data_IF_534391897685
#
_entry.id   IF_534391897685
#
_cell.length_a   1.000
_cell.length_b   1.000
_cell.length_c   1.000
_cell.angle_alpha   90.00
_cell.angle_beta   90.00
_cell.angle_gamma   90.00
#
_symmetry.space_group_name_H-M   'P 1'
#
loop_
_entity.id
_entity.type
_entity.pdbx_description
1 polymer ?
#
# COMPACT_ATOMS: atom_id res chain seq x y z
N UNK A 1 -16.69 17.53 -23.73
CA UNK A 1 -15.66 17.22 -22.94
C UNK A 1 -15.48 18.75 -21.96
N UNK A 2 -15.70 18.33 -20.89
CA UNK A 2 -16.04 19.50 -19.85
C UNK A 2 -15.16 19.09 -18.65
N UNK A 3 -13.75 18.90 -19.07
CA UNK A 3 -12.44 18.70 -18.13
C UNK A 3 -11.47 19.22 -18.58
N UNK A 4 -11.22 20.30 -18.30
CA UNK A 4 -9.90 20.83 -18.65
C UNK A 4 -9.25 19.73 -17.33
N UNK A 5 -7.79 18.79 -17.69
CA UNK A 5 -7.13 17.89 -17.30
C UNK A 5 -6.61 18.35 -16.09
N UNK A 6 -6.49 19.37 -15.65
CA UNK A 6 -5.22 20.01 -14.82
C UNK A 6 -6.23 21.31 -14.33
N UNK A 7 -6.79 21.87 -14.02
CA UNK A 7 -7.55 23.58 -14.00
C UNK A 7 -8.39 23.43 -13.43
N UNK A 8 -9.46 23.01 -14.27
CA UNK A 8 -10.87 22.83 -13.90
C UNK A 8 -11.40 22.29 -12.57
N UNK A 9 -12.28 23.26 -11.97
CA UNK A 9 -12.65 22.63 -10.47
C UNK A 9 -14.30 22.24 -10.75
N UNK A 10 -14.66 20.94 -10.57
CA UNK A 10 -16.09 20.51 -10.50
C UNK A 10 -16.34 20.37 -9.29
N UNK A 11 -17.27 21.22 -9.10
CA UNK A 11 -18.11 20.88 -7.53
C UNK A 11 -19.29 20.38 -7.88
N UNK A 12 -19.58 18.91 -6.80
CA UNK A 12 -20.77 18.44 -7.02
C UNK A 12 -21.57 18.86 -5.64
N UNK A 13 -22.39 20.66 -5.72
CA UNK A 13 -23.14 21.16 -4.58
C UNK A 13 -24.31 20.96 -4.48
N UNK A 14 -25.00 19.64 -4.19
CA UNK A 14 -26.80 19.55 -4.42
C UNK A 14 -26.76 19.28 -2.77
N UNK A 15 -27.45 20.75 -2.54
CA UNK A 15 -28.09 20.72 -0.89
C UNK A 15 -28.85 19.66 -0.60
N UNK A 16 -30.14 18.88 -1.04
CA UNK A 16 -31.04 18.07 -0.61
C UNK A 16 -30.36 16.59 -1.49
N UNK A 17 -30.96 16.14 -1.03
CA UNK A 17 -30.46 14.35 -1.40
C UNK A 17 -29.01 14.10 -1.29
N UNK A 18 -28.56 12.95 -2.26
CA UNK A 18 -27.64 12.09 -2.56
C UNK A 18 -27.74 12.80 -3.97
N UNK A 19 -26.11 12.98 -4.59
CA UNK A 19 -26.14 13.48 -5.71
C UNK A 19 -24.69 12.30 -6.19
N UNK A 20 -25.39 12.02 -7.59
CA UNK A 20 -24.18 10.87 -8.36
C UNK A 20 -23.36 11.73 -9.01
N UNK A 21 -22.15 10.82 -8.78
CA UNK A 21 -20.94 11.76 -9.87
C UNK A 21 -20.33 10.74 -11.11
N UNK A 22 -20.23 11.77 -11.93
CA UNK A 22 -19.73 11.19 -13.08
C UNK A 22 -18.56 10.36 -13.32
N UNK A 23 -18.54 9.33 -13.67
CA UNK A 23 -17.37 8.88 -13.84
C UNK A 23 -16.43 9.66 -15.38
N UNK A 24 -15.95 10.15 -15.04
CA UNK A 24 -14.89 11.03 -15.65
C UNK A 24 -13.16 11.54 -15.47
N UNK A 25 -12.15 12.01 -16.00
CA UNK A 25 -11.15 12.43 -15.35
C UNK A 25 -11.54 14.38 -15.23
N UNK A 26 -11.26 14.23 -14.16
CA UNK A 26 -11.46 15.93 -13.61
C UNK A 26 -10.07 16.31 -13.08
N UNK A 27 -10.12 17.46 -13.53
CA UNK A 27 -8.74 18.52 -13.12
C UNK A 27 -8.65 18.51 -11.19
N UNK A 28 -9.95 18.97 -11.15
CA UNK A 28 -10.30 19.30 -9.64
C UNK A 28 -11.28 18.79 -9.56
N UNK A 29 -11.99 17.91 -8.06
CA UNK A 29 -13.21 17.55 -7.75
C UNK A 29 -13.64 18.22 -6.74
N UNK A 30 -14.64 18.87 -6.22
CA UNK A 30 -15.28 18.80 -4.57
C UNK A 30 -16.99 18.10 -4.45
N UNK A 31 -16.34 17.85 -3.49
CA UNK A 31 -17.66 17.39 -2.76
C UNK A 31 -18.20 17.88 -1.61
N UNK A 32 -19.61 18.91 -1.60
CA UNK A 32 -19.98 19.67 -0.90
C UNK A 32 -21.63 19.63 -0.18
N UNK A 33 -22.30 20.04 0.41
CA UNK A 33 -23.15 19.67 1.13
C UNK A 33 -23.42 18.24 1.29
N UNK A 34 -24.19 17.83 0.79
CA UNK A 34 -25.07 16.29 0.74
C UNK A 34 -23.92 15.20 0.41
N UNK A 35 -24.02 13.40 1.03
CA UNK A 35 -23.36 12.66 0.29
C UNK A 35 -23.51 12.97 -0.96
N UNK A 36 -22.12 11.87 -1.34
CA UNK A 36 -22.76 11.63 -2.67
C UNK A 36 -22.60 9.81 -3.37
N UNK A 37 -23.17 9.79 -4.14
CA UNK A 37 -23.10 7.79 -4.95
C UNK A 37 -22.08 7.91 -5.85
N UNK A 38 -20.65 7.51 -5.48
CA UNK A 38 -20.00 7.33 -6.60
C UNK A 38 -20.22 6.25 -7.89
N UNK A 39 -19.91 6.17 -9.37
CA UNK A 39 -20.31 5.38 -10.03
C UNK A 39 -19.54 3.88 -9.97
N UNK A 40 -19.68 2.93 -10.23
CA UNK A 40 -18.95 1.55 -10.14
C UNK A 40 -17.79 1.39 -11.44
N UNK A 41 -17.37 2.37 -11.44
CA UNK A 41 -16.53 2.63 -12.74
C UNK A 41 -15.19 3.64 -12.17
N UNK A 42 -14.19 4.09 -12.96
CA UNK A 42 -13.02 4.62 -12.47
C UNK A 42 -13.39 6.25 -12.67
N UNK A 43 -12.92 7.12 -11.68
CA UNK A 43 -12.94 8.70 -11.80
C UNK A 43 -11.74 9.02 -11.48
N UNK A 44 -10.98 9.64 -12.61
CA UNK A 44 -9.67 10.67 -12.44
C UNK A 44 -9.45 11.58 -11.85
N UNK A 45 -8.52 12.00 -11.23
CA UNK A 45 -7.84 13.16 -10.32
C UNK A 45 -7.17 13.41 -10.64
N UNK A 46 -7.22 14.24 -11.73
CA UNK A 46 -5.62 14.96 -12.34
C UNK A 46 -4.73 16.14 -11.25
N UNK A 47 -5.84 16.31 -10.25
CA UNK A 47 -5.18 17.52 -9.69
C UNK A 47 -5.89 17.57 -8.46
N UNK A 48 -6.85 18.11 -7.17
CA UNK A 48 -7.21 18.52 -6.27
C UNK A 48 -9.07 17.53 -5.74
N UNK A 49 -8.52 16.58 -5.26
CA UNK A 49 -9.67 16.02 -4.75
C UNK A 49 -10.13 16.54 -3.57
N UNK A 50 -11.41 17.39 -3.12
CA UNK A 50 -11.69 17.29 -1.49
C UNK A 50 -13.27 16.79 -1.17
N UNK A 51 -13.31 15.88 -0.46
CA UNK A 51 -14.73 14.98 -0.84
C UNK A 51 -15.16 15.62 0.32
N UNK A 52 -15.18 16.39 1.48
CA UNK A 52 -15.83 17.07 1.93
C UNK A 52 -15.82 16.92 3.22
N UNK A 53 -16.28 15.05 3.24
CA UNK A 53 -16.63 14.30 4.46
C UNK A 53 -15.85 13.21 3.85
N UNK A 54 -14.55 12.18 4.72
CA UNK A 54 -14.22 11.27 4.36
C UNK A 54 -15.27 10.05 4.36
N UNK A 55 -15.95 10.07 5.26
CA UNK A 55 -17.05 9.01 5.19
C UNK A 55 -18.01 8.92 4.88
N UNK A 56 -19.22 7.99 4.76
CA UNK A 56 -20.77 8.35 4.36
C UNK A 56 -21.36 7.98 3.06
N UNK A 57 -19.95 8.37 1.59
CA UNK A 57 -20.25 8.18 0.39
C UNK A 57 -20.61 7.12 0.35
N UNK A 58 -20.93 6.63 -1.12
CA UNK A 58 -21.45 5.56 -1.47
C UNK A 58 -20.06 4.96 -2.45
N UNK A 59 -19.43 4.29 -1.79
CA UNK A 59 -18.50 4.05 -3.08
C UNK A 59 -17.78 2.23 -3.29
N UNK A 60 -19.10 2.19 -3.29
CA UNK A 60 -19.44 0.29 -3.70
C UNK A 60 -19.07 -0.02 -5.15
N UNK A 61 -17.70 -0.55 -5.49
CA UNK A 61 -17.10 -0.48 -7.03
C UNK A 61 -16.50 0.34 -7.36
N UNK A 62 -16.78 1.51 -6.88
CA UNK A 62 -15.72 3.11 -7.84
C UNK A 62 -14.15 2.65 -7.47
N UNK A 63 -13.47 3.47 -8.25
CA UNK A 63 -11.95 3.51 -8.63
C UNK A 63 -11.82 4.81 -8.36
N UNK A 64 -11.12 5.69 -7.19
CA UNK A 64 -10.61 6.63 -7.56
C UNK A 64 -9.20 6.60 -8.17
N UNK A 65 -8.51 7.18 -9.13
CA UNK A 65 -7.46 7.03 -9.52
C UNK A 65 -6.31 8.45 -9.62
N UNK A 66 -5.84 8.89 -8.82
CA UNK A 66 -4.67 10.20 -8.69
C UNK A 66 -3.77 9.69 -10.20
N UNK A 67 -4.41 10.45 -10.58
CA UNK A 67 -3.75 10.53 -12.20
C UNK A 67 -2.61 11.68 -13.07
N UNK A 68 -2.52 12.25 -12.07
CA UNK A 68 -1.33 13.19 -12.07
C UNK A 68 0.18 12.91 -12.54
N UNK A 69 0.32 13.71 -14.01
CA UNK A 69 2.04 13.56 -14.06
C UNK A 69 2.73 14.60 -12.94
N UNK A 70 2.90 14.20 -12.38
CA UNK A 70 3.82 15.04 -11.17
C UNK A 70 3.12 14.08 -9.59
N UNK A 71 3.95 14.91 -8.17
CA UNK A 71 3.63 14.77 -7.59
C UNK A 71 2.25 15.05 -6.76
N UNK A 72 1.30 14.57 -6.05
CA UNK A 72 -0.03 14.67 -5.86
C UNK A 72 -0.26 14.59 -4.39
N UNK A 73 -1.19 15.39 -3.79
CA UNK A 73 -1.36 14.29 -2.33
C UNK A 73 -2.86 13.84 -2.56
N UNK A 74 -3.11 12.94 -1.99
CA UNK A 74 -4.11 11.75 -1.27
C UNK A 74 -4.86 12.59 -0.66
N UNK A 75 -6.29 12.78 -1.10
CA UNK A 75 -7.55 13.47 0.46
C UNK A 75 -7.53 11.92 1.56
N UNK A 76 -7.67 12.39 2.55
CA UNK A 76 -8.23 11.80 3.42
C UNK A 76 -9.94 11.03 3.20
N UNK A 77 -9.89 9.69 2.69
CA UNK A 77 -11.06 9.16 2.09
C UNK A 77 -11.24 7.99 2.24
N UNK A 78 -12.36 7.07 2.41
CA UNK A 78 -12.82 5.91 2.51
C UNK A 78 -13.00 5.18 1.14
N UNK A 79 -11.43 4.27 0.45
CA UNK A 79 -11.85 4.23 -0.89
C UNK A 79 -12.51 2.73 -1.15
N UNK A 80 -13.15 2.88 -2.14
CA UNK A 80 -13.48 1.45 -2.49
C UNK A 80 -12.20 0.87 -3.25
N UNK A 81 -11.60 1.34 -4.24
CA UNK A 81 -10.72 0.88 -4.93
C UNK A 81 -9.76 1.97 -5.39
N UNK A 82 -8.55 2.18 -5.23
CA UNK A 82 -7.44 3.04 -4.76
C UNK A 82 -6.01 3.16 -5.95
N UNK A 83 -6.60 3.51 -7.32
CA UNK A 83 -5.16 3.47 -8.53
C UNK A 83 -4.66 5.10 -8.08
N UNK A 84 -3.03 4.41 -8.02
CA UNK A 84 -2.14 5.59 -8.03
C UNK A 84 -1.31 5.96 -9.55
N UNK A 85 -1.30 6.47 -10.23
CA UNK A 85 -1.00 6.78 -11.23
C UNK A 85 -0.22 7.49 -11.88
N UNK A 86 -0.09 7.80 -13.26
CA UNK A 86 0.94 9.29 -14.22
C UNK A 86 2.15 9.22 -13.49
N UNK A 87 2.75 10.03 -12.81
CA UNK A 87 4.17 9.67 -12.19
C UNK A 87 4.40 10.49 -10.72
N UNK A 88 5.47 10.85 -10.40
CA UNK A 88 5.76 11.35 -9.36
C UNK A 88 5.21 10.90 -7.90
N UNK A 89 5.42 11.03 -6.66
CA UNK A 89 5.21 11.36 -5.44
C UNK A 89 3.20 11.26 -5.43
N UNK A 90 2.62 10.36 -4.61
CA UNK A 90 1.23 10.12 -4.14
C UNK A 90 1.26 10.20 -2.53
N UNK A 91 1.29 11.21 -2.04
CA UNK A 91 1.37 11.72 -0.40
C UNK A 91 0.47 11.59 0.24
N UNK A 92 0.41 10.84 1.15
CA UNK A 92 -1.04 10.34 1.98
C UNK A 92 -0.61 11.87 2.93
N UNK A 93 -1.97 13.02 3.15
CA UNK A 93 -1.44 14.25 4.07
C UNK A 93 -1.67 14.23 5.07
N UNK A 94 -2.77 13.99 5.64
CA UNK A 94 -3.64 14.77 6.49
C UNK A 94 -3.64 13.47 7.50
N UNK A 95 -4.57 11.94 7.30
CA UNK A 95 -4.80 11.45 8.17
C UNK A 95 -4.33 9.54 7.55
N UNK A 96 -4.70 8.72 8.18
CA UNK A 96 -4.34 7.64 7.93
C UNK A 96 -5.70 7.10 7.19
N UNK A 97 -4.90 6.62 6.04
CA UNK A 97 -6.64 6.23 5.17
C UNK A 97 -6.99 4.43 4.96
N UNK A 98 -8.16 3.93 4.26
CA UNK A 98 -8.78 2.90 3.86
C UNK A 98 -8.87 2.74 3.00
N UNK A 99 -7.73 1.45 1.74
CA UNK A 99 -8.80 0.84 0.69
C UNK A 99 -9.64 -0.17 1.11
N UNK A 100 -10.87 -0.06 1.08
CA UNK A 100 -11.75 -1.76 1.26
C UNK A 100 -11.55 -2.83 0.24
N UNK A 101 -11.11 -2.81 -1.14
CA UNK A 101 -11.13 -2.86 -2.31
C UNK A 101 -9.70 -3.23 -2.60
N UNK A 102 -9.44 -3.11 -3.92
CA UNK A 102 -7.96 -3.07 -4.14
C UNK A 102 -7.01 -1.68 -4.13
N UNK A 103 -5.88 -1.41 -3.76
CA UNK A 103 -4.98 -0.54 -3.60
C UNK A 103 -3.77 -1.10 -5.17
N UNK A 104 -3.94 -0.26 -6.02
CA UNK A 104 -2.63 -0.15 -6.89
C UNK A 104 -2.11 0.90 -7.71
N UNK A 105 -0.48 0.93 -6.76
CA UNK A 105 0.42 1.85 -7.16
C UNK A 105 1.27 1.72 -8.80
N UNK A 106 0.83 1.77 -9.85
CA UNK A 106 1.03 1.88 -10.80
C UNK A 106 2.39 2.48 -11.56
N UNK A 107 3.39 2.26 -11.32
CA UNK A 107 4.39 3.10 -11.59
C UNK A 107 5.19 4.20 -10.84
N UNK A 108 4.55 4.88 -9.60
CA UNK A 108 4.28 5.88 -8.83
C UNK A 108 5.18 5.33 -7.58
N UNK A 109 5.30 6.66 -7.11
CA UNK A 109 5.54 6.10 -5.23
C UNK A 109 4.26 6.68 -4.52
N UNK A 110 4.26 6.10 -3.48
CA UNK A 110 3.35 6.05 -2.82
C UNK A 110 3.83 6.45 -1.34
N UNK A 111 3.63 7.99 -0.51
CA UNK A 111 4.26 8.28 0.01
C UNK A 111 3.26 8.41 1.13
N UNK A 112 3.55 7.95 2.46
CA UNK A 112 2.58 7.84 3.55
C UNK A 112 3.25 8.95 4.78
N UNK A 113 4.24 9.05 4.64
CA UNK A 113 4.76 9.83 5.31
C UNK A 113 4.94 9.35 6.64
N UNK A 114 4.45 9.56 8.41
CA UNK A 114 4.39 8.99 9.20
C UNK A 114 2.97 8.49 9.23
N UNK A 115 2.07 8.38 8.10
CA UNK A 115 0.84 7.95 8.44
C UNK A 115 0.56 6.65 7.83
N UNK A 116 -0.28 5.87 8.62
CA UNK A 116 -0.95 4.51 8.00
C UNK A 116 -1.73 4.33 6.73
N UNK A 117 -1.44 3.49 5.69
CA UNK A 117 -2.16 3.52 4.82
C UNK A 117 -2.86 1.88 5.29
N UNK A 118 -4.26 1.95 5.62
CA UNK A 118 -4.61 0.36 5.34
C UNK A 118 -5.34 -0.57 4.47
N UNK A 119 -4.63 -1.73 3.71
CA UNK A 119 -5.14 -2.05 2.70
C UNK A 119 -6.13 -3.31 3.04
N UNK A 120 -7.23 -3.52 2.83
CA UNK A 120 -8.81 -4.64 3.19
C UNK A 120 -8.27 -5.65 1.70
N UNK A 121 -8.45 -4.91 0.71
CA UNK A 121 -8.48 -5.86 -0.59
C UNK A 121 -6.90 -6.24 -0.27
N UNK A 122 -6.67 -6.80 -1.97
CA UNK A 122 -5.11 -6.73 -2.55
C UNK A 122 -4.83 -5.62 -3.21
N UNK A 123 -3.10 -5.66 -2.77
CA UNK A 123 -2.19 -4.90 -3.32
C UNK A 123 -1.41 -5.34 -4.28
N UNK A 124 -1.12 -4.19 -5.95
CA UNK A 124 -0.38 -4.36 -6.44
C UNK A 124 0.34 -3.18 -6.19
N UNK A 125 1.66 -3.28 -6.56
CA UNK A 125 2.31 -2.50 -6.26
C UNK A 125 4.16 -2.59 -7.66
N UNK A 126 3.53 -1.65 -8.88
CA UNK A 126 4.82 -1.38 -9.63
C UNK A 126 5.74 -0.59 -9.39
N UNK A 127 5.11 -0.33 -8.48
CA UNK A 127 5.71 1.15 -8.40
C UNK A 127 7.10 0.87 -6.56
N UNK A 128 7.36 2.01 -6.31
CA UNK A 128 7.46 2.18 -4.89
C UNK A 128 6.82 2.37 -3.62
N UNK A 129 6.91 2.41 -2.10
CA UNK A 129 5.94 2.45 -0.98
C UNK A 129 7.30 3.23 -0.19
N UNK A 130 6.88 4.47 0.12
CA UNK A 130 8.22 5.42 0.96
C UNK A 130 7.14 5.59 1.92
N UNK A 131 8.30 6.56 3.19
CA UNK A 131 7.20 6.59 4.27
C UNK A 131 8.50 6.63 5.45
N UNK A 132 8.30 7.98 6.48
CA UNK A 132 9.49 8.14 7.65
C UNK A 132 8.92 7.19 8.84
N UNK A 133 8.12 6.91 9.35
CA UNK A 133 7.38 5.90 10.41
C UNK A 133 5.71 4.92 9.41
N UNK A 134 5.26 5.93 9.04
CA UNK A 134 3.93 5.10 8.46
C UNK A 134 4.38 3.59 7.67
N UNK A 135 3.22 3.01 7.65
CA UNK A 135 2.95 1.66 7.17
C UNK A 135 1.84 1.20 5.70
N UNK A 136 2.14 0.53 5.33
CA UNK A 136 1.51 -0.07 4.64
C UNK A 136 0.68 -1.83 5.19
N UNK A 137 -0.48 -0.94 5.78
CA UNK A 137 -1.34 -2.36 6.40
C UNK A 137 -1.81 -3.39 5.83
N UNK A 138 -1.85 -4.55 5.77
CA UNK A 138 -2.24 -5.69 5.09
C UNK A 138 -3.52 -6.21 6.11
N UNK A 139 -4.42 -5.78 6.24
CA UNK A 139 -5.32 -5.84 7.05
C UNK A 139 -6.80 -6.27 6.67
N UNK A 140 -6.80 -7.25 6.14
CA UNK A 140 -7.63 -7.93 5.47
C UNK A 140 -8.79 -8.98 6.28
N UNK A 141 -9.42 -9.28 5.75
CA UNK A 141 -10.28 -10.45 6.69
C UNK A 141 -10.17 -11.77 5.53
N UNK A 142 -10.06 -11.85 4.68
CA UNK A 142 -9.63 -12.71 3.61
C UNK A 142 -8.03 -12.86 3.60
N UNK A 143 -7.78 -13.80 2.34
CA UNK A 143 -6.36 -14.17 1.88
C UNK A 143 -6.02 -12.50 0.74
N UNK A 144 -5.14 -12.03 1.26
CA UNK A 144 -4.88 -11.36 0.14
C UNK A 144 -3.51 -11.47 -0.78
N UNK A 145 -4.03 -10.61 -1.93
CA UNK A 145 -2.54 -10.64 -2.68
C UNK A 145 -1.91 -9.35 -2.78
N UNK A 146 -0.28 -9.98 -2.81
CA UNK A 146 0.69 -8.61 -2.56
C UNK A 146 1.26 -8.88 -3.93
N UNK A 147 1.37 -8.15 -5.01
CA UNK A 147 1.99 -8.59 -6.37
C UNK A 147 2.25 -7.24 -6.94
N UNK A 148 2.96 -7.70 -8.16
CA UNK A 148 3.53 -6.33 -9.14
C UNK A 148 5.27 -6.32 -8.61
N UNK A 149 5.99 -6.63 -7.68
CA UNK A 149 7.35 -6.90 -7.85
C UNK A 149 7.90 -5.70 -7.53
N UNK A 150 7.39 -4.41 -6.93
CA UNK A 150 7.56 -3.61 -6.39
C UNK A 150 8.21 -3.67 -5.11
N UNK A 151 8.43 -2.46 -4.19
CA UNK A 151 9.06 -2.13 -3.20
C UNK A 151 8.24 -1.22 -2.31
N UNK A 152 8.62 -1.36 -0.64
CA UNK A 152 7.46 -1.11 0.38
C UNK A 152 8.64 -0.84 1.27
N UNK A 153 8.38 0.51 2.19
CA UNK A 153 9.21 0.80 3.11
C UNK A 153 8.85 0.16 4.29
N UNK A 154 7.56 0.33 4.42
CA UNK A 154 7.15 -0.36 5.93
C UNK A 154 5.72 -1.38 5.59
N UNK A 155 6.24 -2.65 6.17
CA UNK A 155 4.52 -2.60 6.08
C UNK A 155 4.24 -3.62 7.43
N UNK A 156 3.23 -3.85 7.83
CA UNK A 156 2.33 -4.30 8.70
C UNK A 156 1.32 -5.68 8.47
N UNK A 157 1.73 -6.41 8.97
CA UNK A 157 1.02 -7.37 8.15
C UNK A 157 0.28 -7.82 9.42
N UNK A 158 -0.95 -7.73 9.65
CA UNK A 158 -2.23 -7.99 10.71
C UNK A 158 -3.34 -8.35 10.21
N UNK A 159 -2.98 -9.74 9.21
CA UNK A 159 -4.39 -10.18 8.40
C UNK A 159 -4.48 -11.63 8.87
N UNK A 160 -5.35 -11.99 9.83
CA UNK A 160 -4.89 -13.51 10.09
C UNK A 160 -5.57 -14.72 9.23
N UNK A 161 -6.15 -14.45 7.99
CA UNK A 161 -6.19 -14.68 6.45
C UNK A 161 -5.16 -15.11 5.66
N UNK A 162 -3.65 -14.42 6.01
CA UNK A 162 -2.46 -14.34 5.79
C UNK A 162 -2.88 -13.47 4.61
N UNK A 163 -1.55 -13.62 3.98
CA UNK A 163 -1.21 -13.01 2.26
C UNK A 163 -0.43 -13.69 1.40
N UNK A 164 -0.48 -13.67 -0.22
CA UNK A 164 0.31 -14.29 -0.87
C UNK A 164 0.98 -13.48 -1.40
N UNK A 165 2.58 -13.20 -2.00
CA UNK A 165 3.24 -12.70 -2.66
C UNK A 165 2.92 -12.96 -4.15
N UNK A 166 2.86 -11.84 -5.15
CA UNK A 166 2.99 -12.87 -6.89
C UNK A 166 4.32 -11.77 -7.18
N UNK A 167 5.00 -12.02 -7.62
CA UNK A 167 6.58 -11.70 -7.76
C UNK A 167 7.39 -11.04 -6.94
N UNK A 168 8.85 -11.11 -7.16
CA UNK A 168 9.82 -10.57 -5.86
C UNK A 168 9.45 -9.52 -5.24
N UNK A 169 9.00 -9.47 -3.99
CA UNK A 169 8.87 -8.21 -2.79
C UNK A 169 10.06 -8.20 -2.11
N UNK A 170 10.43 -6.90 -2.42
CA UNK A 170 11.18 -5.85 -1.66
C UNK A 170 11.07 -5.23 -0.35
N UNK A 171 10.78 -5.58 0.90
CA UNK A 171 11.11 -4.19 1.99
C UNK A 171 12.18 -3.59 2.76
N UNK A 172 12.21 -2.27 2.29
CA UNK A 172 13.26 -1.70 2.72
C UNK A 172 13.36 -0.88 3.97
N UNK A 173 12.22 -1.01 5.08
CA UNK A 173 12.36 -0.80 6.23
C UNK A 173 12.22 -1.98 7.21
N UNK A 174 10.74 -1.82 7.84
CA UNK A 174 9.99 -2.87 8.62
C UNK A 174 9.35 -3.63 8.01
N UNK A 175 9.43 -4.58 8.47
CA UNK A 175 8.20 -5.74 7.81
C UNK A 175 7.67 -6.43 9.62
N UNK A 176 6.47 -5.54 9.83
CA UNK A 176 6.30 -5.89 10.99
C UNK A 176 5.12 -7.22 11.07
N UNK A 177 5.03 -8.44 11.43
CA UNK A 177 4.47 -9.36 11.96
C UNK A 177 3.52 -8.84 13.27
N UNK A 178 2.28 -8.11 12.98
CA UNK A 178 1.12 -8.29 14.32
C UNK A 178 0.75 -9.84 14.40
N UNK A 179 -0.29 -10.18 12.90
CA UNK A 179 -0.90 -11.29 12.58
C UNK A 179 -0.71 -12.07 11.64
N UNK A 180 -0.64 -13.18 11.25
CA UNK A 180 -1.20 -13.71 9.61
C UNK A 180 0.63 -14.25 9.28
N UNK A 181 0.32 -15.17 8.17
CA UNK A 181 1.17 -15.44 7.41
C UNK A 181 1.40 -14.82 6.13
N UNK A 182 2.87 -14.76 6.03
CA UNK A 182 2.87 -14.35 3.76
C UNK A 182 3.47 -15.60 3.45
N UNK A 183 2.86 -15.73 2.73
CA UNK A 183 3.32 -16.97 1.52
C UNK A 183 4.00 -16.62 -0.05
N UNK A 184 4.91 -17.04 0.33
CA UNK A 184 5.81 -16.87 -1.02
C UNK A 184 5.39 -17.69 -1.94
N UNK A 185 4.86 -18.37 -2.23
CA UNK A 185 4.98 -19.57 -3.30
C UNK A 185 6.39 -19.80 -3.98
N UNK A 186 6.34 -19.68 -5.33
CA UNK A 186 7.73 -19.53 -5.99
C UNK A 186 8.72 -18.09 -6.21
N UNK A 187 7.78 -17.19 -5.74
CA UNK A 187 8.45 -16.12 -5.45
C UNK A 187 9.30 -15.69 -4.36
N UNK A 188 10.05 -14.69 -4.27
CA UNK A 188 10.90 -14.39 -2.67
C UNK A 188 10.66 -12.93 -1.96
N UNK A 189 9.92 -12.94 -1.05
CA UNK A 189 10.70 -11.72 0.26
C UNK A 189 11.81 -11.30 0.40
N UNK A 190 12.41 -10.34 -0.17
CA UNK A 190 13.60 -10.02 0.39
C UNK A 190 13.36 -8.47 1.56
N UNK A 191 14.67 -9.07 2.44
CA UNK A 191 14.43 -7.79 3.28
C UNK A 191 15.85 -7.41 2.79
N UNK A 192 16.10 -5.85 2.45
CA UNK A 192 17.28 -5.56 2.26
C UNK A 192 18.05 -5.41 3.68
N UNK A 193 19.28 -4.40 2.88
CA UNK A 193 20.35 -4.36 4.26
C UNK A 193 19.79 -3.42 5.09
N UNK A 194 18.70 -2.76 4.85
CA UNK A 194 18.38 -1.15 5.34
C UNK A 194 17.21 -2.41 6.48
N UNK A 195 16.56 -3.07 5.93
CA UNK A 195 15.11 -3.97 6.31
C UNK A 195 15.46 -4.52 7.57
N UNK A 196 14.36 -4.81 8.48
CA UNK A 196 14.08 -5.49 9.71
C UNK A 196 12.77 -5.75 9.33
N UNK A 197 12.87 -7.17 10.57
CA UNK A 197 11.56 -7.64 10.96
C UNK A 197 11.06 -7.26 11.99
N UNK A 198 10.34 -7.41 12.83
CA UNK A 198 9.47 -7.25 13.84
C UNK A 198 8.57 -8.34 14.07
N UNK A 199 8.13 -9.14 15.31
CA UNK A 199 7.60 -9.75 15.18
C UNK A 199 6.63 -10.45 16.43
N UNK A 200 4.82 -9.80 16.65
CA UNK A 200 4.31 -10.43 17.20
C UNK A 200 3.89 -11.96 17.16
N UNK A 201 2.75 -12.14 15.84
CA UNK A 201 1.94 -13.38 15.33
C UNK A 201 2.58 -13.67 14.32
N UNK A 202 2.61 -14.77 13.53
CA UNK A 202 2.91 -14.48 12.15
C UNK A 202 4.28 -14.94 11.57
N UNK A 203 4.99 -14.88 10.59
CA UNK A 203 6.01 -15.06 9.66
C UNK A 203 5.87 -15.50 8.42
N UNK A 204 6.97 -15.53 7.50
CA UNK A 204 6.92 -15.95 6.29
C UNK A 204 7.07 -17.79 6.13
N UNK A 205 6.28 -17.87 5.23
CA UNK A 205 5.57 -19.50 4.28
C UNK A 205 6.72 -19.45 3.57
N UNK A 206 7.89 -20.08 3.34
CA UNK A 206 8.20 -19.92 1.38
C UNK A 206 9.82 -19.62 1.51
N UNK A 207 9.93 -18.88 0.47
CA UNK A 207 11.05 -17.78 0.43
C UNK A 207 11.41 -16.40 0.99
N UNK A 208 12.23 -16.53 2.52
CA UNK A 208 12.43 -15.14 3.05
C UNK A 208 13.97 -15.08 2.49
N UNK A 209 14.34 -13.83 1.65
CA UNK A 209 15.83 -13.34 1.66
C UNK A 209 16.14 -12.54 2.64
N UNK A 210 17.24 -12.32 2.87
CA UNK A 210 17.91 -11.48 3.61
C UNK A 210 19.45 -10.83 3.54
N UNK A 211 19.49 -9.54 2.90
CA UNK A 211 20.48 -8.67 2.41
C UNK A 211 21.71 -8.30 4.32
N UNK A 212 22.90 -9.00 3.73
CA UNK A 212 23.56 -8.49 4.44
C UNK A 212 24.80 -7.63 3.98
N UNK A 213 24.69 -6.21 5.05
CA UNK A 213 25.70 -5.61 4.67
C UNK A 213 26.87 -6.01 4.83
N UNK A 214 27.89 -5.35 4.00
CA UNK A 214 29.46 -6.11 4.04
C UNK A 214 30.26 -5.39 5.76
N UNK A 215 30.84 -6.82 6.11
CA UNK A 215 31.87 -6.18 7.18
C UNK A 215 31.28 -6.08 8.51
N UNK A 216 31.73 -7.27 9.24
CA UNK A 216 31.75 -7.34 10.78
C UNK A 216 31.90 -8.83 11.02
N UNK A 217 31.73 -9.06 12.46
CA UNK A 217 32.31 -10.61 12.87
C UNK A 217 31.15 -10.47 14.05
N UNK A 218 30.78 -11.70 14.45
CA UNK A 218 29.65 -12.12 15.18
C UNK A 218 28.48 -11.81 14.41
N UNK A 219 27.89 -11.61 13.31
CA UNK A 219 27.13 -11.48 12.43
C UNK A 219 25.94 -12.61 12.91
N UNK A 220 24.48 -11.65 13.99
CA UNK A 220 23.52 -12.77 13.87
C UNK A 220 22.25 -12.39 12.88
N UNK A 221 21.74 -13.52 12.27
CA UNK A 221 20.46 -13.44 11.55
C UNK A 221 19.58 -13.82 11.81
N UNK A 222 18.45 -13.46 12.56
CA UNK A 222 17.10 -14.26 12.42
C UNK A 222 16.25 -14.53 10.99
N UNK A 223 15.66 -15.53 10.82
CA UNK A 223 14.68 -15.69 9.81
C UNK A 223 13.38 -16.12 10.50
N UNK A 224 12.12 -15.37 10.42
CA UNK A 224 11.13 -15.52 10.44
C UNK A 224 9.87 -16.34 9.93
N UNK A 225 10.59 -17.61 9.68
CA UNK A 225 9.87 -18.76 8.63
C UNK A 225 9.27 -19.65 9.76
N UNK A 226 8.69 -20.32 8.70
CA UNK A 226 8.00 -21.65 9.22
C UNK A 226 6.58 -22.08 7.95
N UNK A 227 6.11 -23.05 8.32
CA UNK A 227 5.21 -23.28 7.13
C UNK A 227 3.97 -23.19 7.36
N UNK A 228 2.91 -23.43 7.16
CA UNK A 228 1.51 -22.60 6.79
C UNK A 228 0.72 -22.79 8.23
N UNK A 229 1.14 -23.15 9.01
CA UNK A 229 0.51 -23.32 10.47
C UNK A 229 1.46 -23.08 11.82
N UNK A 230 2.71 -23.61 11.49
CA UNK A 230 3.73 -23.67 12.61
C UNK A 230 5.14 -22.89 12.23
N UNK A 231 5.34 -21.35 13.38
CA UNK A 231 6.80 -20.78 13.14
C UNK A 231 7.86 -21.49 13.63
N UNK A 232 8.90 -21.93 13.00
CA UNK A 232 9.66 -22.53 12.87
C UNK A 232 11.23 -21.70 12.27
N UNK A 233 11.34 -21.03 13.40
CA UNK A 233 12.62 -19.74 12.79
C UNK A 233 14.06 -20.33 12.55
N UNK A 234 14.58 -19.80 11.74
CA UNK A 234 16.10 -20.15 11.51
C UNK A 234 17.12 -19.41 12.22
N UNK A 235 18.20 -19.52 12.62
CA UNK A 235 18.93 -18.11 13.33
C UNK A 235 20.55 -18.92 12.35
N UNK A 236 21.44 -18.04 11.91
CA UNK A 236 22.61 -18.18 10.96
C UNK A 236 23.38 -16.70 12.32
N UNK A 237 24.48 -17.41 12.70
CA UNK A 237 25.72 -16.65 12.99
C UNK A 237 26.93 -17.08 12.17
N UNK A 238 27.21 -15.96 11.60
CA UNK A 238 28.72 -15.75 11.30
C UNK A 238 29.73 -15.17 12.01
N UNK A 239 30.85 -16.14 11.72
CA UNK A 239 32.27 -15.80 12.78
C UNK A 239 32.55 -14.17 12.23
N UNK A 240 32.41 -14.07 11.21
CA UNK A 240 32.92 -12.82 10.04
C UNK A 240 32.17 -13.37 8.61
N UNK A 241 31.73 -11.46 8.01
CA UNK A 241 31.82 -11.57 6.62
C UNK A 241 32.32 -10.24 6.09
N UNK A 242 32.79 -10.75 5.15
CA UNK A 242 33.99 -9.85 4.03
C UNK A 242 32.99 -9.27 2.85
N UNK A 243 32.44 -9.67 2.47
CA UNK A 243 31.46 -8.72 1.58
C UNK A 243 30.02 -8.99 1.89
N UNK A 244 29.25 -7.82 1.73
CA UNK A 244 27.93 -7.59 1.19
C UNK A 244 27.15 -8.99 0.78
N UNK A 245 26.06 -10.08 0.83
CA UNK A 245 25.71 -11.02 0.54
C UNK A 245 23.84 -11.05 0.72
N UNK A 246 23.57 -12.07 -0.09
CA UNK A 246 22.70 -12.43 0.63
C UNK A 246 21.86 -13.92 1.25
N UNK A 247 21.24 -14.25 2.10
CA UNK A 247 20.77 -15.38 2.78
C UNK A 247 19.53 -15.95 2.17
#
# INVERSE_FOLDING_TARGET
TLLSATTGTVNYNKSTNTQTVLAANYGNVTFSNFLKTLPASTIGIAGTFTPGSAYGHTTTGNTIDYNLSGSQNIALFRYNNLTLSGSGSKTVFTSSDTVVGSLNISGVTLDNAALNMVALGSVTNTGSHTGTSGALVIGGTLNQSISGGGSFKNITMNNAAGAAISGTTTINGVLNFTNGVITTNTDTLIISSTGSVTRTLGHVNGWLQKTISATGSNIMRYFEIGDATNFTPARFQFASVTAAGNI
#
